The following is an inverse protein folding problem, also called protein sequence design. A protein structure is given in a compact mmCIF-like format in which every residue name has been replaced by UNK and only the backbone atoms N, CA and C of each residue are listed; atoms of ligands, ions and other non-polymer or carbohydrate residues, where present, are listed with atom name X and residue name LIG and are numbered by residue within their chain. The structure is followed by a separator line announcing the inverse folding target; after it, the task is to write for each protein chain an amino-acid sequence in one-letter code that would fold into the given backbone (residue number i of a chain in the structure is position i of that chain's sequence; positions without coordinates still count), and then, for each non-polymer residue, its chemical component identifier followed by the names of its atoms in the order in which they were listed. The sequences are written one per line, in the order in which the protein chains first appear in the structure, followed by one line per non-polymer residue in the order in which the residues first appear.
data_IF_747777655595
#
_entry.id   IF_747777655595
#
_cell.length_a   1.000
_cell.length_b   1.000
_cell.length_c   1.000
_cell.angle_alpha   90.00
_cell.angle_beta   90.00
_cell.angle_gamma   90.00
#
_symmetry.space_group_name_H-M   'P 1'
#
loop_
_entity.id
_entity.type
_entity.pdbx_description
1 polymer ?
#
# COMPACT_ATOMS: atom_id res chain seq x y z
N UNK A 1 16.05 -35.56 25.90
CA UNK A 1 16.34 -35.39 24.48
C UNK A 1 15.32 -34.70 23.84
N UNK A 2 15.21 -33.64 23.40
CA UNK A 2 14.55 -32.81 22.53
C UNK A 2 13.52 -32.94 21.36
N UNK A 3 12.31 -32.71 21.69
CA UNK A 3 11.23 -33.34 20.61
C UNK A 3 10.68 -31.85 20.13
N UNK A 4 10.37 -32.65 18.51
CA UNK A 4 9.63 -30.87 17.54
C UNK A 4 8.90 -31.90 16.55
N UNK A 5 7.72 -30.69 16.38
CA UNK A 5 6.89 -31.63 15.33
C UNK A 5 6.78 -30.52 14.18
N UNK A 6 6.94 -30.63 13.08
CA UNK A 6 7.45 -29.74 11.91
C UNK A 6 6.24 -30.15 10.58
N UNK A 7 6.16 -29.42 9.63
CA UNK A 7 5.16 -29.83 8.47
C UNK A 7 6.02 -30.14 7.39
N UNK A 8 5.74 -31.54 6.71
CA UNK A 8 7.29 -31.40 5.67
C UNK A 8 7.65 -30.82 4.74
N UNK A 9 6.67 -28.95 4.50
CA UNK A 9 6.90 -28.38 3.69
C UNK A 9 7.99 -27.16 4.33
N UNK A 10 8.55 -27.33 5.44
CA UNK A 10 9.49 -26.52 6.45
C UNK A 10 10.86 -27.17 6.16
N UNK A 11 11.42 -27.84 5.19
CA UNK A 11 12.19 -29.16 4.72
C UNK A 11 13.86 -28.50 6.00
N UNK A 12 13.78 -27.21 5.33
CA UNK A 12 14.60 -26.22 5.86
C UNK A 12 15.16 -26.22 7.44
N UNK A 13 13.91 -25.77 8.27
CA UNK A 13 13.65 -26.08 9.58
C UNK A 13 13.82 -27.91 10.11
N UNK A 14 13.74 -28.39 9.68
CA UNK A 14 13.31 -29.82 9.76
C UNK A 14 15.00 -30.21 10.00
N UNK A 15 15.69 -29.98 9.12
CA UNK A 15 16.82 -29.88 8.68
C UNK A 15 17.89 -29.89 9.85
N UNK A 16 18.01 -28.38 10.27
CA UNK A 16 18.71 -27.49 10.59
C UNK A 16 18.44 -28.01 12.40
N UNK A 17 16.77 -28.29 12.53
CA UNK A 17 16.62 -29.17 14.15
C UNK A 17 17.52 -30.34 14.18
N UNK A 18 17.08 -31.13 13.37
CA UNK A 18 17.66 -32.63 13.31
C UNK A 18 19.54 -32.24 13.46
N UNK A 19 19.85 -31.24 12.71
CA UNK A 19 21.51 -31.26 13.06
C UNK A 19 22.12 -30.83 14.17
N UNK A 20 20.86 -30.18 14.74
CA UNK A 20 21.50 -29.95 16.72
C UNK A 20 20.81 -31.06 17.14
N UNK A 21 20.38 -32.02 16.84
CA UNK A 21 19.96 -33.24 18.07
C UNK A 21 18.72 -33.44 18.11
N UNK A 22 18.17 -32.15 18.10
CA UNK A 22 16.39 -32.64 18.43
C UNK A 22 15.57 -34.07 17.29
N UNK A 23 15.06 -34.92 18.03
CA UNK A 23 14.13 -35.82 17.77
C UNK A 23 12.82 -35.17 16.76
N UNK A 24 12.84 -35.32 15.56
CA UNK A 24 11.28 -35.69 14.82
C UNK A 24 10.47 -36.00 15.26
N UNK A 25 9.56 -35.95 15.65
CA UNK A 25 8.14 -36.51 16.09
C UNK A 25 7.37 -36.87 14.36
N UNK A 26 7.02 -38.19 14.61
CA UNK A 26 5.82 -38.75 13.19
C UNK A 26 4.73 -37.73 12.47
N UNK A 27 4.15 -37.22 13.18
CA UNK A 27 3.18 -36.35 13.13
C UNK A 27 2.86 -35.04 13.76
N UNK A 28 2.65 -33.85 13.15
CA UNK A 28 2.63 -32.66 13.62
C UNK A 28 1.58 -32.06 14.94
N UNK A 29 0.46 -33.17 14.67
CA UNK A 29 -0.72 -33.41 15.85
C UNK A 29 -0.84 -33.78 17.10
N UNK A 30 1.03 -34.46 17.19
CA UNK A 30 1.22 -35.01 18.41
C UNK A 30 1.09 -33.87 19.37
N UNK A 31 0.98 -34.55 20.63
CA UNK A 31 0.57 -33.30 22.10
C UNK A 31 1.50 -33.32 22.75
N UNK A 32 2.69 -34.11 22.64
CA UNK A 32 4.06 -34.21 23.46
C UNK A 32 4.88 -33.72 21.96
N UNK A 33 5.73 -32.57 22.37
CA UNK A 33 6.44 -32.13 21.85
C UNK A 33 7.10 -31.06 22.58
N UNK A 34 8.44 -30.33 22.62
CA UNK A 34 8.94 -29.53 23.09
C UNK A 34 8.90 -28.06 22.17
N UNK A 35 8.97 -28.48 20.52
CA UNK A 35 8.54 -26.73 20.02
C UNK A 35 7.77 -27.75 18.78
N UNK A 36 6.95 -26.76 18.29
CA UNK A 36 6.06 -26.74 17.32
C UNK A 36 6.21 -26.07 16.15
N UNK A 37 6.41 -26.66 14.82
CA UNK A 37 6.53 -25.72 14.02
C UNK A 37 5.93 -25.92 12.56
N UNK A 38 4.72 -24.81 12.67
CA UNK A 38 3.63 -25.04 12.16
C UNK A 38 2.77 -23.74 11.16
N UNK A 39 1.92 -23.47 10.55
CA UNK A 39 0.67 -23.01 9.80
C UNK A 39 0.05 -22.40 11.13
N UNK A 40 0.21 -21.11 11.26
CA UNK A 40 -1.17 -20.20 12.59
C UNK A 40 -2.13 -21.21 12.69
N UNK A 41 -3.08 -21.74 11.85
CA UNK A 41 -4.42 -22.32 11.81
C UNK A 41 -4.23 -23.53 12.21
N UNK A 42 -3.14 -24.21 12.10
CA UNK A 42 -3.03 -25.83 12.78
C UNK A 42 -1.98 -25.70 14.23
N UNK A 43 -2.14 -24.32 14.83
CA UNK A 43 -2.27 -24.74 16.39
C UNK A 43 -3.29 -24.58 17.06
N UNK A 44 -3.46 -25.51 17.63
CA UNK A 44 -4.68 -25.64 18.90
C UNK A 44 -4.57 -24.99 20.15
N UNK A 45 -4.44 -23.46 20.02
CA UNK A 45 -3.83 -22.86 21.03
C UNK A 45 -4.25 -23.24 22.42
N UNK A 46 -5.67 -23.74 22.88
CA UNK A 46 -6.30 -24.13 23.89
C UNK A 46 -5.32 -25.37 24.43
N UNK A 47 -4.47 -26.15 23.90
CA UNK A 47 -4.16 -27.13 24.22
C UNK A 47 -2.28 -27.17 24.07
N UNK A 48 -1.95 -25.82 23.92
CA UNK A 48 -0.27 -25.48 23.97
C UNK A 48 -0.27 -25.50 25.35
N UNK A 49 0.88 -26.48 26.32
CA UNK A 49 1.25 -26.25 27.28
C UNK A 49 1.98 -24.81 27.49
N UNK A 50 1.76 -24.62 29.06
CA UNK A 50 3.29 -23.35 29.32
C UNK A 50 5.02 -23.36 28.65
N UNK A 51 5.37 -25.14 28.70
CA UNK A 51 6.60 -25.34 28.64
C UNK A 51 6.63 -25.84 27.18
N UNK A 52 5.53 -25.67 26.25
CA UNK A 52 5.99 -25.76 24.93
C UNK A 52 5.77 -24.22 24.16
N UNK A 53 7.05 -24.24 22.64
CA UNK A 53 6.86 -23.49 21.90
C UNK A 53 6.38 -23.58 20.81
N UNK A 54 6.21 -22.63 20.51
CA UNK A 54 5.47 -22.62 18.55
C UNK A 54 5.72 -21.36 18.11
N UNK A 55 6.28 -21.60 16.90
CA UNK A 55 5.83 -21.15 15.90
C UNK A 55 5.28 -19.54 15.72
N UNK A 56 4.55 -19.10 16.53
CA UNK A 56 3.57 -18.05 16.33
C UNK A 56 3.47 -17.35 17.71
N UNK A 57 3.29 -16.27 17.75
CA UNK A 57 2.56 -15.54 19.10
C UNK A 57 0.89 -15.14 18.60
N UNK A 58 0.16 -15.60 20.10
CA UNK A 58 -1.45 -15.79 19.58
C UNK A 58 -1.77 -14.65 19.20
N UNK A 59 -3.33 -14.53 18.62
CA UNK A 59 -3.11 -13.73 17.31
C UNK A 59 -2.48 -12.45 16.52
N UNK A 60 -1.12 -13.45 16.92
CA UNK A 60 -0.31 -12.77 14.82
C UNK A 60 -0.74 -13.11 13.99
N UNK A 61 -1.57 -13.36 13.42
CA UNK A 61 -2.62 -12.92 12.07
C UNK A 61 -2.53 -11.93 11.92
N UNK A 62 -3.74 -11.33 12.89
CA UNK A 62 -4.04 -9.76 12.81
C UNK A 62 -3.07 -8.96 12.16
N UNK A 63 -1.83 -8.92 12.40
CA UNK A 63 -1.02 -8.47 11.73
C UNK A 63 -1.31 -8.43 10.26
N UNK A 64 -1.56 -9.86 9.75
CA UNK A 64 -1.40 -10.10 8.13
C UNK A 64 -3.18 -9.88 7.75
N UNK A 65 -4.05 -9.40 8.40
CA UNK A 65 -4.78 -9.23 8.11
C UNK A 65 -5.22 -7.72 7.44
N UNK A 66 -5.75 -7.39 6.77
CA UNK A 66 -5.24 -5.40 6.30
C UNK A 66 -6.34 -4.81 6.75
N UNK A 67 -7.54 -5.45 6.83
CA UNK A 67 -8.63 -4.34 7.74
C UNK A 67 -8.12 -4.17 9.21
N UNK A 68 -8.03 -5.07 9.92
CA UNK A 68 -7.39 -5.40 11.44
C UNK A 68 -6.43 -4.45 11.39
N UNK A 69 -5.53 -4.85 10.55
CA UNK A 69 -3.76 -3.88 10.50
C UNK A 69 -4.14 -2.67 10.79
N UNK A 70 -5.08 -2.05 9.79
CA UNK A 70 -5.75 -0.77 9.58
C UNK A 70 -6.01 -0.29 10.89
N UNK A 71 -7.22 -0.88 11.42
CA UNK A 71 -7.70 -0.63 12.69
C UNK A 71 -6.53 -0.02 13.71
N UNK A 72 -5.55 -1.36 13.92
CA UNK A 72 -4.79 -0.75 15.07
C UNK A 72 -3.73 -0.31 14.89
N UNK A 73 -3.71 0.31 13.97
CA UNK A 73 -2.34 1.12 13.67
C UNK A 73 -2.95 2.63 13.92
N UNK A 74 -4.14 2.83 13.46
CA UNK A 74 -5.26 4.24 13.45
C UNK A 74 -5.26 4.09 15.14
N UNK A 75 -5.94 3.16 15.47
CA UNK A 75 -6.47 3.02 17.13
C UNK A 75 -5.28 4.03 17.94
N UNK A 76 -4.02 3.45 17.67
CA UNK A 76 -2.82 3.86 18.55
C UNK A 76 -2.71 4.67 18.67
N UNK A 77 -2.66 5.75 17.07
CA UNK A 77 -2.26 7.23 16.93
C UNK A 77 -2.92 7.98 17.09
N UNK A 78 -4.51 7.64 17.38
CA UNK A 78 -5.61 8.43 17.75
C UNK A 78 -5.33 8.56 20.10
N UNK A 79 -4.44 7.83 20.06
CA UNK A 79 -4.29 7.57 22.19
C UNK A 79 -2.94 8.87 22.42
N UNK A 80 -2.35 9.38 21.30
CA UNK A 80 -0.99 10.71 21.56
C UNK A 80 -1.26 11.48 20.51
N UNK A 81 -0.63 12.75 20.93
CA UNK A 81 -0.66 13.47 20.35
C UNK A 81 0.43 13.57 19.09
N UNK A 82 0.36 13.73 18.03
CA UNK A 82 1.35 13.57 17.07
C UNK A 82 2.35 12.16 16.51
N UNK A 83 1.19 11.13 17.23
CA UNK A 83 1.19 9.98 16.55
C UNK A 83 0.01 9.92 15.18
N UNK A 84 -0.51 10.30 14.62
CA UNK A 84 -0.94 10.59 13.55
C UNK A 84 -0.27 10.76 12.30
N UNK A 85 0.34 11.83 12.64
CA UNK A 85 1.82 12.38 11.58
C UNK A 85 2.68 11.73 11.18
N UNK A 86 3.24 10.79 12.49
CA UNK A 86 4.25 9.58 12.58
C UNK A 86 3.99 8.47 11.73
N UNK A 87 2.64 8.07 12.02
CA UNK A 87 1.82 6.84 11.28
C UNK A 87 1.67 7.26 9.61
N UNK A 88 1.48 8.34 9.41
CA UNK A 88 0.72 9.08 7.67
C UNK A 88 2.55 9.16 7.48
N UNK A 89 3.46 9.33 7.93
CA UNK A 89 4.70 9.18 7.25
C UNK A 89 5.54 7.49 6.87
N UNK A 90 4.37 6.64 7.68
CA UNK A 90 5.25 5.15 6.84
C UNK A 90 4.50 4.69 6.52
N UNK A 91 3.05 5.25 6.57
CA UNK A 91 1.79 4.10 6.35
C UNK A 91 0.55 5.04 5.37
N UNK A 92 0.75 4.55 4.22
CA UNK A 92 -0.51 5.47 3.10
C UNK A 92 -1.66 5.38 3.77
N UNK A 93 -2.00 6.35 3.39
CA UNK A 93 -3.93 6.70 3.69
C UNK A 93 -4.72 5.70 3.63
N UNK A 94 -5.53 4.69 4.63
CA UNK A 94 -6.08 3.81 4.25
C UNK A 94 -7.28 3.47 5.18
N UNK A 95 -8.44 3.19 4.06
CA UNK A 95 -9.54 3.21 4.33
C UNK A 95 -10.18 1.86 4.59
N UNK A 96 -10.95 1.33 5.56
CA UNK A 96 -11.79 0.19 5.87
C UNK A 96 -13.30 0.30 5.47
N UNK A 97 -13.79 -0.47 4.36
CA UNK A 97 -14.84 -0.43 3.59
C UNK A 97 -15.96 -0.35 4.24
N UNK A 98 -15.51 -1.33 5.35
CA UNK A 98 -16.82 -1.90 6.16
C UNK A 98 -17.16 -1.01 7.75
N UNK A 99 -16.48 0.41 7.50
CA UNK A 99 -16.71 1.04 8.77
C UNK A 99 -17.67 2.59 7.84
N UNK A 100 -18.39 3.18 8.09
CA UNK A 100 -19.39 4.28 7.42
C UNK A 100 -18.03 5.52 7.41
N UNK A 101 -17.62 5.68 8.67
CA UNK A 101 -16.32 7.47 8.98
C UNK A 101 -15.61 6.74 7.74
N UNK A 102 -14.91 5.57 7.30
CA UNK A 102 -14.09 5.66 6.36
C UNK A 102 -14.63 6.06 5.27
N UNK A 103 -15.40 5.30 4.68
CA UNK A 103 -16.46 5.32 3.46
C UNK A 103 -16.38 6.97 3.06
N UNK A 104 -16.60 7.78 4.09
CA UNK A 104 -17.15 9.32 4.22
C UNK A 104 -15.94 9.45 3.94
N UNK A 105 -14.40 9.42 4.95
CA UNK A 105 -12.99 9.99 4.86
C UNK A 105 -12.50 9.83 3.40
N UNK A 106 -12.86 8.73 2.90
CA UNK A 106 -12.18 8.14 1.43
C UNK A 106 -12.46 9.42 0.13
N UNK A 107 -14.67 9.68 0.14
CA UNK A 107 -14.83 10.48 -0.46
C UNK A 107 -14.01 11.51 -0.56
N UNK A 108 -13.54 12.38 0.67
CA UNK A 108 -13.40 13.16 1.10
C UNK A 108 -11.60 13.88 0.66
N UNK A 109 -10.94 12.52 1.05
CA UNK A 109 -9.70 12.37 0.31
C UNK A 109 -9.45 12.47 -0.74
N UNK A 110 -10.32 11.75 -1.44
CA UNK A 110 -10.39 11.36 -3.09
C UNK A 110 -10.51 13.20 -3.38
N UNK A 111 -11.36 14.08 -2.72
CA UNK A 111 -11.54 15.48 -3.24
C UNK A 111 -10.27 16.15 -3.67
N UNK A 112 -9.59 15.72 -2.31
CA UNK A 112 -8.37 16.32 -1.68
C UNK A 112 -7.40 16.28 -2.70
N UNK A 113 -7.15 15.04 -3.21
CA UNK A 113 -6.11 14.13 -4.12
C UNK A 113 -6.62 15.17 -5.29
N UNK A 114 -7.81 15.21 -5.76
CA UNK A 114 -8.42 16.15 -6.91
C UNK A 114 -7.92 17.16 -7.17
N UNK A 115 -8.42 17.90 -5.82
CA UNK A 115 -7.64 19.29 -6.08
C UNK A 115 -6.21 19.42 -6.31
N UNK A 116 -5.53 18.85 -5.41
CA UNK A 116 -3.76 18.56 -5.79
C UNK A 116 -3.47 18.79 -7.17
N UNK A 117 -4.57 17.82 -7.75
CA UNK A 117 -4.13 17.22 -9.41
C UNK A 117 -4.26 18.15 -10.18
N UNK A 118 -5.41 19.05 -9.85
CA UNK A 118 -6.05 20.51 -10.51
C UNK A 118 -4.96 21.15 -10.49
N UNK A 119 -4.22 21.29 -9.33
CA UNK A 119 -3.63 22.42 -8.87
C UNK A 119 -2.23 22.19 -9.54
N UNK A 120 -1.64 21.47 -9.27
CA UNK A 120 -0.19 20.64 -10.20
C UNK A 120 -0.13 20.94 -11.17
N UNK A 121 -1.56 20.36 -12.07
CA UNK A 121 -1.83 20.43 -13.51
C UNK A 121 -1.57 21.82 -14.25
N UNK A 122 -2.46 22.76 -13.56
CA UNK A 122 -2.29 24.68 -13.60
C UNK A 122 -1.14 24.95 -13.26
N UNK A 123 0.18 24.36 -12.98
CA UNK A 123 1.45 25.00 -12.83
C UNK A 123 1.85 24.68 -14.37
N UNK A 124 1.73 23.20 -14.78
CA UNK A 124 2.38 22.98 -16.07
C UNK A 124 1.24 23.22 -17.68
N UNK A 125 0.25 23.96 -17.43
CA UNK A 125 -0.44 24.64 -18.91
C UNK A 125 -0.61 25.53 -18.60
N UNK A 126 -0.51 26.49 -19.78
CA UNK A 126 -0.96 27.27 -20.19
C UNK A 126 -2.95 28.22 -19.76
N UNK A 127 -3.63 27.04 -19.65
CA UNK A 127 -5.15 27.19 -19.40
C UNK A 127 -5.12 25.94 -18.39
N UNK A 128 -6.08 26.63 -16.93
CA UNK A 128 -6.48 25.91 -15.96
C UNK A 128 -7.55 25.31 -16.09
N UNK A 129 -8.48 24.20 -15.23
CA UNK A 129 -9.28 24.15 -15.28
C UNK A 129 -10.21 24.79 -14.69
N UNK A 130 -11.31 24.53 -15.01
CA UNK A 130 -12.52 25.57 -14.17
C UNK A 130 -13.12 24.86 -12.78
N UNK A 131 -12.73 24.33 -12.17
CA UNK A 131 -12.61 23.34 -10.61
C UNK A 131 -10.99 24.43 -10.12
N UNK A 132 -9.95 25.02 -10.75
CA UNK A 132 -9.24 25.67 -10.06
C UNK A 132 -9.07 26.60 -8.97
N UNK A 133 -10.36 27.76 -9.13
CA UNK A 133 -10.82 28.07 -7.83
C UNK A 133 -11.18 27.41 -6.66
N UNK A 134 -12.08 26.12 -7.18
CA UNK A 134 -12.71 25.36 -5.92
C UNK A 134 -11.25 24.18 -5.06
N UNK A 135 -10.34 24.01 -6.04
CA UNK A 135 -9.63 23.55 -5.54
C UNK A 135 -8.37 24.02 -4.94
N UNK A 136 -8.04 25.27 -5.40
CA UNK A 136 -7.37 26.72 -4.71
C UNK A 136 -8.11 26.30 -3.12
N UNK A 137 -9.48 27.22 -3.21
CA UNK A 137 -9.82 27.39 -1.83
C UNK A 137 -9.99 26.21 -0.77
N UNK A 138 -10.18 24.48 -1.53
CA UNK A 138 -10.12 24.04 -0.81
C UNK A 138 -7.97 23.59 -0.08
N UNK A 139 -7.47 23.90 -0.67
CA UNK A 139 -6.44 23.70 -0.35
C UNK A 139 -5.87 24.79 0.65
N UNK A 140 -6.11 25.69 0.13
CA UNK A 140 -6.02 27.18 1.49
C UNK A 140 -6.24 27.33 2.56
N UNK A 141 -7.14 26.48 2.70
CA UNK A 141 -8.74 25.99 3.84
C UNK A 141 -7.69 24.81 4.82
N UNK A 142 -7.18 23.69 3.76
CA UNK A 142 -6.43 23.02 4.57
C UNK A 142 -5.07 23.42 4.98
N UNK A 143 -4.54 24.01 4.32
CA UNK A 143 -3.30 24.73 4.60
C UNK A 143 -3.03 25.80 5.92
N UNK A 144 -4.59 26.45 6.23
CA UNK A 144 -4.76 27.31 7.00
C UNK A 144 -5.13 26.84 8.81
N UNK A 145 -5.54 25.50 8.48
CA UNK A 145 -5.91 24.40 9.57
C UNK A 145 -4.58 23.53 10.21
N UNK A 146 -3.86 24.29 11.16
CA UNK A 146 -2.14 23.96 11.94
C UNK A 146 -2.36 22.56 11.77
N UNK A 147 -3.60 21.48 12.36
CA UNK A 147 -3.90 20.66 13.16
C UNK A 147 -4.41 20.14 12.26
N UNK A 148 -4.72 20.05 11.14
CA UNK A 148 -5.43 19.42 9.83
C UNK A 148 -4.94 17.69 9.74
N UNK A 149 -3.59 17.64 10.07
CA UNK A 149 -2.87 16.65 9.43
C UNK A 149 -2.31 15.96 10.55
N UNK A 150 -2.99 16.14 12.17
CA UNK A 150 -2.97 15.71 13.12
C UNK A 150 -4.22 15.05 13.47
N UNK A 151 -5.34 15.66 12.71
CA UNK A 151 -6.88 15.78 13.07
C UNK A 151 -7.59 14.90 12.56
N UNK A 152 -7.08 14.75 11.03
CA UNK A 152 -7.90 14.24 9.60
C UNK A 152 -8.99 12.74 10.24
N UNK A 153 -8.11 12.06 10.81
CA UNK A 153 -8.67 11.03 11.43
C UNK A 153 -9.74 10.87 12.50
N UNK A 154 -9.77 11.60 13.19
CA UNK A 154 -10.02 11.75 14.79
C UNK A 154 -11.46 12.73 14.78
N UNK A 155 -10.89 13.83 13.64
CA UNK A 155 -12.80 14.39 14.00
C UNK A 155 -12.34 14.94 12.90
N UNK A 156 -14.01 15.77 12.60
CA UNK A 156 -14.53 15.71 11.06
C UNK A 156 -13.83 17.23 10.89
N UNK A 157 -12.79 17.73 10.76
CA UNK A 157 -12.46 18.43 10.03
C UNK A 157 -12.42 18.90 8.38
N UNK A 158 -11.89 17.64 8.04
CA UNK A 158 -11.91 17.79 6.69
C UNK A 158 -13.39 17.60 5.95
N UNK A 159 -14.70 16.69 6.67
CA UNK A 159 -16.01 17.17 6.18
C UNK A 159 -16.50 18.37 6.01
N UNK A 160 -16.04 18.94 7.29
CA UNK A 160 -16.91 20.86 7.02
C UNK A 160 -16.17 21.63 6.08
N UNK A 161 -14.46 20.93 6.14
CA UNK A 161 -13.75 21.71 4.68
C UNK A 161 -14.75 21.69 3.15
N UNK A 162 -14.72 20.81 3.21
CA UNK A 162 -15.22 20.37 1.91
C UNK A 162 -16.46 20.85 1.65
N UNK A 163 -17.52 20.89 2.85
CA UNK A 163 -19.35 21.52 2.23
C UNK A 163 -18.42 22.83 2.35
N UNK A 164 -17.68 23.49 2.97
CA UNK A 164 -17.99 25.12 3.16
C UNK A 164 -16.94 25.50 1.89
N UNK A 165 -16.63 24.86 0.66
CA UNK A 165 -15.73 24.89 0.15
C UNK A 165 -16.37 24.52 -1.45
N UNK A 166 -17.40 23.93 -1.27
CA UNK A 166 -18.21 23.08 -2.16
C UNK A 166 -17.68 22.49 -2.88
N UNK A 167 -16.34 21.88 -3.06
CA UNK A 167 -15.67 21.03 -2.90
C UNK A 167 -15.90 19.61 -3.30
N UNK A 168 -17.31 18.76 -3.37
CA UNK A 168 -17.59 17.66 -3.91
C UNK A 168 -17.74 17.66 -5.58
N UNK A 169 -18.40 19.09 -5.79
CA UNK A 169 -17.92 19.55 -7.28
C UNK A 169 -16.36 19.18 -8.28
N UNK A 170 -15.64 18.90 -7.50
CA UNK A 170 -14.33 18.46 -8.24
C UNK A 170 -14.61 17.20 -8.30
N UNK A 171 -15.16 16.23 -8.05
CA UNK A 171 -15.29 14.77 -8.19
C UNK A 171 -16.38 14.78 -9.77
N UNK A 172 -17.06 15.39 -10.17
CA UNK A 172 -18.18 16.35 -11.50
C UNK A 172 -18.11 16.37 -12.03
N UNK A 173 -17.26 18.13 -11.50
CA UNK A 173 -16.85 19.05 -12.90
C UNK A 173 -16.14 18.60 -13.92
N UNK A 174 -17.02 19.05 -15.15
CA UNK A 174 -16.45 18.46 -16.81
C UNK A 174 -15.30 19.45 -17.26
N UNK A 175 -14.98 18.83 -18.07
CA UNK A 175 -13.67 19.83 -18.63
C UNK A 175 -13.95 20.96 -19.09
N UNK A 176 -13.59 22.25 -18.75
CA UNK A 176 -13.45 24.09 -18.95
C UNK A 176 -12.24 24.24 -18.67
N UNK A 177 -11.94 25.31 -19.81
CA UNK A 177 -10.55 25.64 -19.36
C UNK A 177 -10.36 27.41 -19.04
N UNK A 178 -9.50 27.90 -18.24
CA UNK A 178 -9.63 29.10 -17.75
C UNK A 178 -8.31 29.77 -17.95
N UNK A 179 -8.20 31.07 -17.82
CA UNK A 179 -7.02 31.67 -18.32
C UNK A 179 -6.21 31.84 -16.91
N UNK A 180 -5.01 31.47 -16.66
CA UNK A 180 -4.19 31.20 -15.73
C UNK A 180 -3.63 32.67 -15.51
N UNK A 181 -3.70 33.49 -14.29
CA UNK A 181 -3.04 35.12 -14.17
C UNK A 181 -2.24 34.29 -13.29
N UNK A 182 -0.44 35.60 -12.92
CA UNK A 182 0.57 35.52 -12.81
C UNK A 182 0.35 35.27 -11.16
N UNK A 183 -0.67 36.08 -10.48
CA UNK A 183 -0.98 36.37 -9.29
C UNK A 183 -1.70 34.58 -8.79
N UNK A 184 -2.23 34.34 -9.54
CA UNK A 184 -3.16 32.83 -9.40
C UNK A 184 -1.80 32.04 -9.25
N UNK A 185 -0.95 32.03 -10.21
CA UNK A 185 -0.40 31.65 -10.48
C UNK A 185 0.78 30.97 -9.23
N UNK A 186 1.25 32.46 -8.82
CA UNK A 186 2.45 32.76 -7.55
C UNK A 186 1.29 31.84 -5.93
N UNK A 187 0.07 32.13 -6.04
CA UNK A 187 -0.66 31.27 -5.00
C UNK A 187 -0.45 29.98 -5.25
N UNK A 188 -0.89 29.00 -6.38
CA UNK A 188 -0.91 28.02 -6.24
C UNK A 188 0.55 27.45 -5.98
N UNK A 189 1.52 27.96 -6.27
CA UNK A 189 3.07 27.45 -6.01
C UNK A 189 2.96 27.88 -4.18
N UNK A 190 2.46 28.90 -3.80
CA UNK A 190 2.72 29.20 -2.43
C UNK A 190 1.58 27.99 -1.53
N UNK A 191 1.31 28.00 -1.88
CA UNK A 191 0.03 26.34 -1.00
C UNK A 191 0.45 25.18 -1.23
N UNK A 192 1.08 24.88 -2.48
CA UNK A 192 1.51 23.55 -2.60
C UNK A 192 2.95 22.84 -2.50
N UNK A 193 3.83 24.35 -1.81
CA UNK A 193 4.87 24.42 -1.20
C UNK A 193 4.82 24.40 0.47
N UNK A 194 3.46 24.88 1.09
CA UNK A 194 3.21 24.55 2.19
C UNK A 194 2.68 23.65 2.90
N UNK A 195 1.58 23.08 1.84
CA UNK A 195 1.20 21.29 1.78
C UNK A 195 2.47 20.36 1.46
N UNK A 196 3.57 21.27 0.69
CA UNK A 196 4.84 20.17 0.77
C UNK A 196 5.04 19.72 2.66
N UNK A 197 5.35 20.99 3.08
CA UNK A 197 5.80 21.09 4.34
C UNK A 197 4.78 20.39 5.13
N UNK A 198 3.35 20.24 5.11
CA UNK A 198 2.72 19.95 5.90
C UNK A 198 2.18 18.45 6.53
N UNK A 199 1.89 18.09 4.54
CA UNK A 199 1.12 16.71 4.37
C UNK A 199 2.65 15.92 4.13
N UNK A 200 2.55 14.91 5.12
CA UNK A 200 4.11 13.71 5.48
C UNK A 200 3.87 12.36 3.83
N UNK A 201 2.50 12.80 3.19
CA UNK A 201 2.31 11.95 2.06
C UNK A 201 2.63 12.58 0.77
N UNK A 202 2.65 14.23 0.95
CA UNK A 202 2.67 14.85 -0.87
C UNK A 202 3.27 14.67 -1.55
N UNK A 203 4.53 14.02 -1.36
CA UNK A 203 5.61 13.81 -2.44
C UNK A 203 5.44 12.13 -3.14
N UNK A 204 4.59 11.41 -2.71
CA UNK A 204 4.12 10.19 -2.69
C UNK A 204 3.30 9.84 -3.56
N UNK A 205 2.55 11.41 -3.84
CA UNK A 205 0.80 11.46 -4.02
C UNK A 205 0.68 12.72 -4.99
N UNK A 206 -0.65 12.54 -6.11
CA UNK A 206 -0.55 13.36 -7.06
C UNK A 206 0.43 13.76 -7.92
N UNK A 207 0.97 12.74 -8.70
CA UNK A 207 1.09 12.90 -9.82
C UNK A 207 0.55 13.93 -10.57
N UNK A 208 1.32 14.66 -12.03
CA UNK A 208 0.78 15.87 -12.23
C UNK A 208 -0.86 15.37 -13.02
N UNK A 209 -0.83 14.54 -13.37
CA UNK A 209 -2.34 13.79 -14.29
C UNK A 209 -2.96 12.77 -13.54
N UNK A 210 -2.82 12.54 -12.33
CA UNK A 210 -3.31 11.08 -11.73
C UNK A 210 -3.85 11.22 -10.18
N UNK A 211 -4.73 10.24 -10.04
CA UNK A 211 -5.65 10.06 -8.01
C UNK A 211 -5.65 8.91 -7.77
N UNK A 212 -4.48 7.82 -8.08
CA UNK A 212 -4.77 6.68 -8.11
C UNK A 212 -5.20 5.80 -6.74
N UNK A 213 -5.66 4.97 -6.21
CA UNK A 213 -6.14 4.53 -5.27
C UNK A 213 -5.82 2.64 -5.66
N UNK A 214 -5.64 2.24 -4.27
CA UNK A 214 -5.32 0.53 -4.56
C UNK A 214 -6.61 0.03 -3.64
N UNK A 215 -7.24 -0.84 -4.18
CA UNK A 215 -8.65 -1.07 -4.07
C UNK A 215 -8.02 -2.55 -3.34
N UNK A 216 -7.98 -3.23 -2.11
CA UNK A 216 -7.33 -4.64 -1.72
C UNK A 216 -8.45 -5.05 -0.99
N UNK A 217 -8.65 -6.75 -1.27
CA UNK A 217 -9.74 -7.77 -1.29
C UNK A 217 -9.24 -7.73 0.45
N UNK A 218 -9.58 -7.96 2.04
CA UNK A 218 -8.45 -7.64 3.12
C UNK A 218 -8.68 -9.21 3.49
N UNK A 219 -9.72 -10.41 2.68
CA UNK A 219 -9.76 -11.39 3.19
C UNK A 219 -8.44 -12.39 1.90
N UNK A 220 -7.44 -12.09 1.17
CA UNK A 220 -7.28 -12.26 0.20
C UNK A 220 -5.42 -12.33 0.32
N UNK A 221 -4.77 -13.07 -0.53
CA UNK A 221 -3.19 -12.52 -0.47
C UNK A 221 -2.81 -12.84 -2.10
N UNK A 222 -1.43 -12.78 -1.91
CA UNK A 222 -0.84 -13.13 -3.08
C UNK A 222 -1.20 -12.27 -4.50
N UNK A 223 -1.63 -11.25 -3.99
CA UNK A 223 -1.68 -9.69 -4.75
C UNK A 223 -3.15 -10.31 -5.71
N UNK A 224 -3.91 -11.18 -4.95
CA UNK A 224 -5.41 -11.78 -5.35
C UNK A 224 -6.46 -10.23 -5.26
N UNK A 225 -7.52 -10.08 -6.61
CA UNK A 225 -8.29 -9.21 -5.90
C UNK A 225 -7.90 -7.46 -6.20
N UNK A 226 -6.47 -7.71 -6.05
CA UNK A 226 -5.77 -6.42 -6.09
C UNK A 226 -6.34 -5.36 -7.01
N UNK A 227 -6.83 -4.25 -7.36
CA UNK A 227 -7.32 -3.37 -8.31
C UNK A 227 -6.96 -1.88 -8.02
N UNK A 228 -6.27 -0.71 -8.86
CA UNK A 228 -6.22 0.72 -9.17
C UNK A 228 -7.12 0.78 -9.81
N UNK A 229 -7.54 2.40 -8.93
CA UNK A 229 -8.76 2.95 -9.55
C UNK A 229 -8.23 4.79 -9.49
N UNK A 230 -8.85 5.26 -10.16
CA UNK A 230 -8.20 6.93 -10.97
C UNK A 230 -9.61 8.08 -10.25
N UNK A 231 -10.68 7.52 -10.63
CA UNK A 231 -11.87 8.17 -9.87
C UNK A 231 -12.70 7.54 -8.79
N UNK A 232 -13.62 8.29 -8.39
CA UNK A 232 -14.47 7.77 -7.06
C UNK A 232 -15.73 6.60 -7.51
N UNK A 233 -16.07 7.07 -8.55
CA UNK A 233 -17.11 6.73 -9.71
C UNK A 233 -16.53 4.96 -9.55
N UNK A 234 -14.97 4.65 -10.38
CA UNK A 234 -14.78 3.52 -10.86
C UNK A 234 -14.63 2.52 -9.11
N UNK A 235 -13.82 3.37 -8.36
CA UNK A 235 -14.20 2.44 -6.64
C UNK A 235 -15.49 2.60 -6.45
N UNK A 236 -16.03 2.82 -6.39
CA UNK A 236 -17.83 2.85 -6.16
C UNK A 236 -18.44 1.21 -6.66
N UNK A 237 -17.60 1.09 -8.47
CA UNK A 237 -18.52 0.13 -8.78
C UNK A 237 -17.64 -0.84 -8.71
N UNK A 238 -16.11 -1.45 -8.46
CA UNK A 238 -14.85 -2.05 -7.98
C UNK A 238 -15.13 -2.74 -6.84
N UNK A 239 -15.99 -2.04 -5.95
CA UNK A 239 -16.55 -2.40 -4.90
C UNK A 239 -17.68 -2.59 -4.46
N UNK A 240 -18.16 -2.86 -5.25
CA UNK A 240 -19.76 -3.03 -5.26
C UNK A 240 -20.14 -4.54 -4.76
N UNK A 241 -21.27 -4.71 -4.26
CA UNK A 241 -21.75 -6.05 -3.73
C UNK A 241 -21.69 -7.03 -5.19
N UNK A 242 -22.04 -6.17 -6.10
CA UNK A 242 -22.66 -7.58 -7.17
C UNK A 242 -21.84 -7.55 -7.66
N UNK A 243 -20.14 -7.09 -7.60
CA UNK A 243 -19.16 -7.58 -8.46
C UNK A 243 -18.33 -8.58 -7.59
N UNK A 244 -18.31 -7.97 -6.21
CA UNK A 244 -17.95 -8.64 -5.22
C UNK A 244 -18.73 -10.69 -4.97
N UNK A 245 -19.36 -10.85 -6.04
CA UNK A 245 -20.10 -11.97 -6.45
C UNK A 245 -19.11 -12.96 -7.24
N UNK A 246 -18.58 -12.57 -8.22
CA UNK A 246 -17.56 -13.15 -9.03
C UNK A 246 -15.88 -13.77 -8.06
N UNK A 247 -15.67 -12.91 -7.56
CA UNK A 247 -14.73 -13.57 -6.64
C UNK A 247 -15.17 -14.33 -5.40
N UNK A 248 -16.04 -14.44 -4.85
CA UNK A 248 -16.45 -15.15 -3.84
C UNK A 248 -16.37 -16.59 -4.17
N UNK A 249 -16.84 -16.95 -6.20
CA UNK A 249 -16.71 -18.15 -6.35
C UNK A 249 -15.83 -19.09 -5.94
N UNK A 250 -14.61 -18.60 -5.66
CA UNK A 250 -13.20 -19.57 -4.77
C UNK A 250 -13.62 -20.04 -3.27
N UNK A 251 -15.08 -20.51 -2.79
CA UNK A 251 -14.98 -20.99 -1.83
C UNK A 251 -15.30 -20.29 -0.26
N UNK A 252 -15.21 -19.37 -0.89
CA UNK A 252 -15.10 -18.45 0.92
C UNK A 252 -16.71 -18.13 0.57
N UNK A 253 -17.32 -18.37 2.05
CA UNK A 253 -18.80 -18.16 2.42
C UNK A 253 -18.83 -16.73 2.95
N UNK A 254 -17.97 -15.61 3.34
CA UNK A 254 -17.84 -15.02 3.32
C UNK A 254 -18.22 -13.09 2.60
N UNK A 255 -18.32 -12.43 3.20
CA UNK A 255 -18.95 -11.18 2.45
C UNK A 255 -16.99 -10.56 2.11
N UNK A 256 -16.54 -10.19 0.99
CA UNK A 256 -15.39 -9.63 0.96
C UNK A 256 -15.33 -8.11 1.46
N UNK A 257 -14.57 -7.93 2.73
CA UNK A 257 -14.05 -6.59 2.65
C UNK A 257 -13.07 -6.11 2.05
N UNK A 258 -13.23 -4.87 1.99
CA UNK A 258 -12.52 -4.06 0.67
C UNK A 258 -11.49 -2.98 1.71
N UNK A 259 -10.27 -2.64 1.86
CA UNK A 259 -9.37 -1.65 2.09
C UNK A 259 -9.54 -1.17 0.97
N UNK A 260 -9.37 0.52 1.14
CA UNK A 260 -8.60 1.23 0.13
C UNK A 260 -7.56 2.22 0.65
N UNK A 261 -6.61 2.15 -0.31
CA UNK A 261 -5.43 3.13 -0.14
C UNK A 261 -4.32 4.14 -0.68
N UNK A 262 -4.33 4.82 -0.59
CA UNK A 262 -3.98 5.76 -1.58
C UNK A 262 -2.37 5.19 -2.45
N UNK A 263 -2.68 5.09 -3.36
CA UNK A 263 -1.57 4.43 -3.82
C UNK A 263 -0.44 5.44 -3.89
N UNK A 264 0.84 4.75 -4.01
CA UNK A 264 2.15 5.70 -4.46
C UNK A 264 2.60 5.71 -5.18
N UNK A 265 1.98 6.91 -5.77
CA UNK A 265 2.37 7.25 -7.47
C UNK A 265 3.64 7.91 -7.82
N UNK A 266 4.80 7.85 -7.63
CA UNK A 266 6.06 8.28 -7.25
C UNK A 266 6.66 7.21 -6.00
N UNK A 267 6.68 6.05 -6.38
CA UNK A 267 8.03 5.11 -5.75
C UNK A 267 9.32 5.41 -6.42
N UNK A 268 10.12 4.82 -5.51
CA UNK A 268 11.42 5.02 -6.04
C UNK A 268 11.55 3.67 -7.06
N UNK A 269 12.40 4.08 -8.27
CA UNK A 269 12.53 2.99 -9.53
C UNK A 269 13.87 2.75 -9.53
N UNK A 270 14.41 1.51 -9.36
CA UNK A 270 15.68 0.88 -10.14
C UNK A 270 15.43 0.00 -11.36
N UNK A 271 16.66 -0.53 -11.52
CA UNK A 271 16.56 -1.30 -12.97
C UNK A 271 15.82 -1.25 -13.98
N UNK A 272 16.15 0.56 -14.22
CA UNK A 272 15.43 1.07 -15.54
C UNK A 272 13.79 1.35 -15.59
N UNK A 273 13.69 2.16 -14.38
CA UNK A 273 12.35 2.53 -13.62
C UNK A 273 11.34 1.44 -13.85
N UNK A 274 11.74 0.30 -13.10
CA UNK A 274 10.81 -0.64 -12.14
C UNK A 274 10.48 -0.67 -10.94
N UNK A 275 9.27 -0.55 -10.46
CA UNK A 275 8.76 -0.91 -9.32
C UNK A 275 9.40 -1.70 -8.31
N UNK A 276 9.53 -1.75 -6.69
CA UNK A 276 9.59 -3.58 -6.31
C UNK A 276 9.32 -2.64 -4.41
N UNK A 277 9.27 -4.09 -4.00
CA UNK A 277 9.30 -3.91 -2.99
C UNK A 277 10.26 -4.70 -2.22
N UNK A 278 10.77 -4.38 -0.62
CA UNK A 278 11.42 -4.70 0.22
C UNK A 278 10.74 -5.85 1.02
N UNK A 279 11.21 -7.16 1.23
CA UNK A 279 11.07 -8.28 2.11
C UNK A 279 12.16 -7.66 3.17
N UNK A 280 11.47 -7.47 4.37
CA UNK A 280 12.63 -7.32 5.49
C UNK A 280 12.23 -8.94 6.44
N UNK A 281 12.39 -9.27 7.05
CA UNK A 281 12.26 -10.64 8.06
C UNK A 281 12.52 -9.97 9.72
N UNK A 282 11.27 -10.20 9.98
CA UNK A 282 11.72 -9.64 11.57
C UNK A 282 11.33 -10.94 12.59
N UNK A 283 11.68 -10.99 13.54
CA UNK A 283 11.25 -12.09 14.52
C UNK A 283 11.11 -11.48 16.15
N UNK A 284 9.92 -11.61 16.20
CA UNK A 284 9.46 -11.18 17.87
C UNK A 284 9.56 -12.80 18.69
N UNK A 285 10.62 -12.96 19.86
CA UNK A 285 10.07 -13.89 20.83
C UNK A 285 9.40 -13.68 22.00
N UNK A 286 9.02 -12.26 22.53
CA UNK A 286 8.39 -12.01 23.74
C UNK A 286 7.32 -10.49 22.91
N UNK A 287 6.36 -10.71 23.82
CA UNK A 287 6.07 -9.42 23.81
C UNK A 287 5.32 -8.46 25.05
N UNK A 288 5.85 -9.38 26.17
CA UNK A 288 5.27 -8.36 27.52
C UNK A 288 6.54 -8.89 28.38
N UNK A 289 7.46 -7.64 29.30
CA UNK A 289 6.92 -6.51 29.81
C UNK A 289 6.95 -5.69 28.49
N UNK A 290 7.56 -5.72 27.90
CA UNK A 290 8.03 -5.03 26.66
C UNK A 290 8.25 -6.43 25.00
N UNK A 291 8.06 -5.87 24.00
CA UNK A 291 8.65 -6.48 22.58
C UNK A 291 10.06 -6.44 22.45
N UNK A 292 10.14 -7.61 22.25
CA UNK A 292 11.68 -8.45 21.98
C UNK A 292 11.78 -8.36 20.43
N UNK A 293 12.17 -7.66 19.60
CA UNK A 293 12.28 -7.58 18.05
C UNK A 293 13.44 -7.56 17.32
N UNK A 294 13.84 -8.79 16.62
CA UNK A 294 15.14 -9.15 15.65
C UNK A 294 14.87 -8.74 14.77
N UNK A 295 15.58 -7.74 14.07
CA UNK A 295 15.51 -7.36 12.98
C UNK A 295 16.51 -8.11 11.87
N UNK A 296 16.28 -8.90 11.07
CA UNK A 296 17.43 -9.83 10.36
C UNK A 296 18.07 -8.87 9.44
N UNK A 297 19.51 -8.55 9.55
CA UNK A 297 20.32 -8.08 8.66
C UNK A 297 20.36 -8.01 7.30
N UNK A 298 19.84 -9.46 6.82
CA UNK A 298 19.38 -9.31 5.28
C UNK A 298 18.08 -8.75 5.00
N UNK A 299 18.01 -8.43 3.77
CA UNK A 299 16.67 -8.07 3.45
C UNK A 299 16.67 -8.86 1.48
N UNK A 300 15.64 -9.00 0.77
CA UNK A 300 15.89 -8.92 -0.84
C UNK A 300 14.32 -7.82 -1.13
N UNK A 301 14.65 -7.49 -2.34
CA UNK A 301 13.84 -6.59 -3.19
C UNK A 301 13.29 -7.63 -4.28
N UNK A 302 12.18 -7.36 -4.31
CA UNK A 302 11.06 -8.05 -5.67
C UNK A 302 10.85 -6.91 -6.40
N UNK A 303 11.34 -7.23 -7.91
CA UNK A 303 10.89 -6.33 -8.39
C UNK A 303 9.72 -6.52 -9.67
N UNK A 304 9.25 -5.97 -9.92
CA UNK A 304 8.15 -5.93 -10.84
C UNK A 304 8.75 -5.85 -12.51
N UNK A 305 7.90 -6.69 -13.37
CA UNK A 305 8.36 -7.40 -14.55
C UNK A 305 8.21 -6.60 -15.74
N UNK A 306 7.38 -5.53 -15.33
CA UNK A 306 6.91 -4.31 -16.45
C UNK A 306 7.60 -2.77 -15.98
N UNK A 307 8.31 -1.93 -16.53
CA UNK A 307 8.52 -0.69 -16.15
C UNK A 307 7.66 0.44 -15.60
N UNK A 308 7.50 0.62 -14.72
CA UNK A 308 6.28 1.29 -13.59
C UNK A 308 6.06 2.79 -14.81
N UNK A 309 4.21 2.69 -14.83
CA UNK A 309 3.91 3.25 -16.06
C UNK A 309 2.31 3.93 -15.14
N UNK A 310 1.60 4.76 -14.98
CA UNK A 310 0.65 4.79 -13.97
C UNK A 310 -0.78 4.78 -15.57
N UNK A 311 -0.31 4.83 -16.96
CA UNK A 311 -1.18 5.03 -17.99
C UNK A 311 -1.89 2.94 -18.23
N UNK A 312 -1.12 2.59 -17.91
CA UNK A 312 -1.63 1.13 -17.22
C UNK A 312 -1.63 0.20 -16.00
N UNK A 313 -2.80 0.63 -15.57
CA UNK A 313 -3.34 0.90 -14.20
C UNK A 313 -3.76 -0.67 -13.65
N UNK A 314 -4.18 -1.38 -15.08
CA UNK A 314 -4.86 -2.42 -15.16
C UNK A 314 -4.06 -3.62 -15.35
N UNK A 315 -2.83 -3.40 -15.73
CA UNK A 315 -1.26 -4.20 -16.11
C UNK A 315 -0.78 -4.41 -14.19
N UNK A 316 -0.85 -5.38 -13.92
CA UNK A 316 -0.62 -6.12 -12.37
C UNK A 316 0.61 -6.09 -12.57
N UNK A 317 1.48 -6.56 -13.85
CA UNK A 317 2.93 -6.89 -13.98
C UNK A 317 3.68 -5.72 -13.57
N UNK A 318 3.37 -4.15 -13.47
CA UNK A 318 3.56 -3.05 -13.97
C UNK A 318 3.67 -2.80 -11.99
N UNK A 319 2.61 -3.03 -11.77
CA UNK A 319 2.18 -2.49 -10.40
C UNK A 319 2.27 -3.28 -8.95
N UNK A 320 2.14 -4.56 -9.41
CA UNK A 320 2.49 -6.07 -8.11
C UNK A 320 3.43 -6.20 -8.07
N UNK A 321 4.78 -6.03 -7.23
CA UNK A 321 5.65 -7.29 -7.19
C UNK A 321 5.50 -8.66 -6.70
N UNK A 322 4.83 -8.72 -6.19
CA UNK A 322 3.90 -10.40 -6.16
C UNK A 322 4.98 -11.14 -6.73
N UNK A 323 5.12 -12.52 -5.87
CA UNK A 323 6.32 -13.29 -6.77
C UNK A 323 5.32 -14.14 -7.87
N UNK A 324 4.43 -14.46 -6.71
CA UNK A 324 2.71 -14.77 -7.14
C UNK A 324 2.00 -14.15 -8.27
N UNK A 325 2.29 -13.15 -8.68
CA UNK A 325 1.74 -12.25 -9.72
C UNK A 325 3.18 -12.34 -10.76
N UNK A 326 3.86 -11.83 -10.67
CA UNK A 326 5.26 -11.90 -11.55
C UNK A 326 5.95 -13.01 -12.16
N UNK A 327 5.89 -14.44 -11.85
CA UNK A 327 5.87 -15.67 -12.03
C UNK A 327 4.96 -16.34 -13.07
N UNK A 328 3.56 -15.67 -13.60
CA UNK A 328 2.96 -15.89 -14.79
C UNK A 328 3.63 -14.54 -16.18
N UNK A 329 4.45 -13.76 -16.08
CA UNK A 329 4.71 -12.53 -16.88
C UNK A 329 5.39 -13.69 -18.21
N UNK A 330 4.57 -13.32 -19.40
CA UNK A 330 4.69 -13.96 -20.40
C UNK A 330 5.27 -12.53 -21.49
N UNK A 331 6.31 -12.52 -21.59
CA UNK A 331 6.69 -11.56 -22.70
C UNK A 331 5.93 -11.34 -23.85
N UNK A 332 5.02 -12.37 -24.25
CA UNK A 332 4.57 -12.63 -25.86
C UNK A 332 3.09 -12.98 -25.83
N UNK A 333 2.61 -13.06 -24.77
CA UNK A 333 1.14 -13.06 -24.21
C UNK A 333 0.44 -11.92 -24.15
N UNK A 334 -0.26 -11.54 -25.28
CA UNK A 334 -0.91 -10.25 -25.55
C UNK A 334 -2.03 -10.99 -24.61
N UNK A 335 -2.60 -9.73 -23.63
CA UNK A 335 -3.93 -9.89 -22.63
C UNK A 335 -5.23 -9.65 -23.62
N UNK A 336 -5.82 -10.76 -23.93
CA UNK A 336 -6.73 -11.12 -24.45
C UNK A 336 -8.20 -9.98 -24.12
N UNK A 337 -7.81 -9.19 -23.69
CA UNK A 337 -8.67 -7.93 -22.87
C UNK A 337 -9.40 -7.26 -23.94
N UNK A 338 -9.80 -7.44 -25.34
CA UNK A 338 -10.98 -6.92 -25.91
C UNK A 338 -10.71 -5.04 -26.35
N UNK A 339 -9.19 -4.59 -25.77
CA UNK A 339 -9.01 -3.38 -26.08
C UNK A 339 -8.55 -3.33 -26.99
N UNK A 340 -8.59 -2.82 -28.42
CA UNK A 340 -7.40 -2.28 -29.37
C UNK A 340 -6.72 -1.48 -29.12
N UNK A 341 -5.48 -1.97 -28.60
CA UNK A 341 -3.77 -0.92 -28.14
C UNK A 341 -3.76 -0.66 -29.64
N UNK A 342 -3.85 0.45 -29.81
CA UNK A 342 -3.14 1.68 -30.77
C UNK A 342 -1.95 0.97 -31.24
N UNK A 343 -1.58 0.82 -32.10
CA UNK A 343 0.07 0.42 -32.69
C UNK A 343 1.52 1.28 -32.50
N UNK A 344 0.79 2.15 -31.79
CA UNK A 344 2.12 3.03 -31.36
C UNK A 344 2.98 2.43 -30.11
N UNK A 345 2.30 1.25 -28.85
CA UNK A 345 2.85 1.27 -28.36
C UNK A 345 3.79 -0.11 -28.06
N UNK A 346 4.06 -0.89 -29.53
CA UNK A 346 5.25 -1.65 -29.30
C UNK A 346 6.64 -1.39 -29.15
N UNK A 347 7.31 -0.16 -29.09
CA UNK A 347 8.18 0.55 -29.62
C UNK A 347 9.04 0.37 -28.59
N UNK A 348 8.60 0.47 -26.98
CA UNK A 348 9.12 0.71 -25.72
C UNK A 348 9.69 -0.44 -24.73
N UNK A 349 9.30 -1.42 -25.27
CA UNK A 349 9.79 -2.49 -24.97
C UNK A 349 11.49 -3.01 -25.33
N UNK A 350 12.62 -2.21 -24.78
CA UNK A 350 13.97 -2.97 -24.45
C UNK A 350 14.07 -3.93 -23.54
N UNK A 351 14.20 -4.92 -24.64
CA UNK A 351 14.65 -5.99 -23.79
C UNK A 351 16.29 -5.84 -22.80
N UNK A 352 15.84 -5.10 -21.57
CA UNK A 352 17.15 -4.67 -20.51
C UNK A 352 16.77 -6.00 -19.88
N UNK A 353 18.09 -6.74 -19.59
CA UNK A 353 18.49 -7.60 -18.92
C UNK A 353 18.31 -7.29 -17.29
N UNK A 354 17.34 -7.39 -16.46
CA UNK A 354 16.79 -7.22 -15.11
C UNK A 354 16.56 -8.40 -14.39
N UNK A 355 17.11 -8.18 -12.99
CA UNK A 355 17.65 -9.09 -11.74
C UNK A 355 16.01 -8.98 -11.31
N UNK A 356 15.08 -10.10 -11.46
CA UNK A 356 14.05 -10.01 -10.63
C UNK A 356 14.22 -9.95 -9.25
N UNK A 357 15.08 -10.22 -8.25
CA UNK A 357 15.63 -10.28 -7.20
C UNK A 357 16.50 -9.72 -6.79
N UNK A 358 16.98 -8.73 -6.16
CA UNK A 358 18.08 -8.12 -5.27
C UNK A 358 18.40 -8.65 -3.81
N UNK A 359 19.67 -8.75 -3.83
CA UNK A 359 19.74 -8.82 -2.24
C UNK A 359 19.61 -7.67 -1.62
N UNK A 360 19.70 -7.60 -0.09
CA UNK A 360 20.20 -6.04 0.48
C UNK A 360 21.49 -5.45 -0.07
N UNK A 361 22.46 -6.42 -0.20
CA UNK A 361 24.10 -6.12 -0.23
C UNK A 361 24.13 -5.49 -1.92
N UNK A 362 23.54 -5.73 -2.79
CA UNK A 362 23.17 -5.53 -3.87
C UNK A 362 22.62 -4.29 -4.01
N UNK A 363 21.35 -3.90 -3.19
CA UNK A 363 20.37 -2.30 -3.53
C UNK A 363 21.47 -1.54 -2.44
N UNK A 364 22.48 -1.85 -1.56
CA UNK A 364 23.16 -0.79 -0.85
C UNK A 364 24.22 -0.23 -2.14
N UNK A 365 25.05 -1.15 -2.19
CA UNK A 365 26.01 -1.10 -3.05
C UNK A 365 25.59 -0.40 -4.40
N UNK A 366 24.54 -0.48 -4.99
CA UNK A 366 23.88 0.63 -6.07
C UNK A 366 23.39 1.72 -5.21
N UNK A 367 22.53 2.10 -3.79
CA UNK A 367 22.79 3.10 -3.75
C UNK A 367 23.88 4.28 -3.66
N UNK A 368 25.14 3.29 -2.90
CA UNK A 368 26.36 3.53 -2.62
C UNK A 368 27.31 4.34 -4.00
N UNK A 369 27.04 3.93 -4.51
CA UNK A 369 27.31 3.83 -6.42
C UNK A 369 26.88 5.09 -7.09
N UNK A 370 26.38 6.08 -6.87
CA UNK A 370 25.73 7.51 -7.08
C UNK A 370 25.06 7.46 -8.22
N UNK A 371 23.22 7.29 -7.39
CA UNK A 371 22.27 7.67 -8.63
C UNK A 371 22.31 9.25 -8.13
N UNK A 372 22.34 10.09 -9.00
CA UNK A 372 21.47 11.26 -8.35
C UNK A 372 20.04 11.21 -8.10
N UNK A 373 19.69 10.95 -6.75
CA UNK A 373 18.35 10.63 -6.45
C UNK A 373 17.71 11.84 -6.49
N UNK A 374 16.70 12.69 -6.80
CA UNK A 374 16.38 13.71 -6.73
C UNK A 374 15.78 14.20 -5.16
N UNK A 375 15.79 13.25 -4.58
CA UNK A 375 15.17 12.93 -2.80
C UNK A 375 15.62 11.82 -1.75
N UNK A 376 15.91 12.46 -0.55
CA UNK A 376 16.80 11.29 0.48
C UNK A 376 15.89 10.68 0.72
N UNK A 377 16.19 9.46 0.51
CA UNK A 377 15.59 8.38 1.74
C UNK A 377 16.12 8.45 2.54
N UNK A 378 15.42 9.03 3.88
CA UNK A 378 15.43 8.70 5.08
C UNK A 378 15.11 7.43 5.57
N UNK A 379 15.92 6.62 5.66
CA UNK A 379 15.34 5.13 6.82
C UNK A 379 15.14 5.68 8.34
N UNK A 380 13.83 5.16 8.39
CA UNK A 380 13.72 4.94 9.91
C UNK A 380 13.86 3.31 10.93
#
# INVERSE_FOLDING_TARGET
MALFAADEKFADVVAALEARGWKRLPFVGCPKFDLKWTNYAKIAWTRVAPEQIVNHLRNSILFSQKDQLTRLLYAKAEHKDGDQRILDGCFPRTFDLSQLRDQKLLKNWFIYCEALKVLKTSLSEEEAERSLETALKLAKAVVGDVDFFEKWRTEDVFGELVRVTEAEQLLTSKSGKVSLDFATRQEIEQVLDQLGQQDPQFSAMGDINSNVWICKPSNLSQGRGIVLCMSFEELMEITSPDDVQELQKEGNSKPIKWIVQKYIERPLLLQNGRKFDIRQWVLITELEPNPVVFWFYKSYLRFCSRTFDLSRLHDRFTHLSNYSVQQHFELNKVEDSGFEASSSSRHDEILDDFDPMWSSDTFQDTLRCGFSLPFLLVWF
#
